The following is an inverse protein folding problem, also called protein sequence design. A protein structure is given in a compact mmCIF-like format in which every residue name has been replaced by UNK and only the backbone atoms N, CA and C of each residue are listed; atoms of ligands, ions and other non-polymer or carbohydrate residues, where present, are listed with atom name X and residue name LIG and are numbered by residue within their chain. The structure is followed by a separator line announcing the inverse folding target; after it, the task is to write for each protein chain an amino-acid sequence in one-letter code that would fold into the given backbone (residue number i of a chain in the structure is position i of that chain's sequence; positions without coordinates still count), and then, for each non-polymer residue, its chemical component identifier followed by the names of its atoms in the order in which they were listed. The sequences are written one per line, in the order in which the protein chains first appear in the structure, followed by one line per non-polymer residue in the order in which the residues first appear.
data_IF_061897200600
#
_entry.id   IF_061897200600
#
_cell.length_a   1.000
_cell.length_b   1.000
_cell.length_c   1.000
_cell.angle_alpha   90.00
_cell.angle_beta   90.00
_cell.angle_gamma   90.00
#
_symmetry.space_group_name_H-M   'P 1'
#
loop_
_entity.id
_entity.type
_entity.pdbx_description
1 polymer ?
#
# COMPACT_ATOMS: atom_id res chain seq x y z
N UNK A 1 -25.12 -1.68 -0.11
CA UNK A 1 -24.23 -2.04 -0.46
C UNK A 1 -23.84 -2.50 -1.79
N UNK A 2 -23.33 -2.25 -2.85
CA UNK A 2 -23.19 -2.55 -4.55
C UNK A 2 -22.49 -3.83 -4.53
N UNK A 3 -22.89 -4.59 -5.58
CA UNK A 3 -21.65 -5.88 -5.70
C UNK A 3 -20.37 -5.73 -5.86
N UNK A 4 -19.98 -4.41 -6.43
CA UNK A 4 -18.58 -3.82 -7.03
C UNK A 4 -18.07 -2.97 -5.73
N UNK A 5 -18.42 -2.64 -4.70
CA UNK A 5 -18.08 -1.78 -3.38
C UNK A 5 -17.98 -2.98 -2.59
N UNK A 6 -18.27 -4.49 -2.27
CA UNK A 6 -18.44 -5.34 -1.45
C UNK A 6 -16.88 -5.99 -2.16
N UNK A 7 -16.68 -6.21 -3.75
CA UNK A 7 -15.47 -7.03 -4.28
C UNK A 7 -13.88 -5.55 -3.71
N UNK A 8 -14.11 -4.57 -3.80
CA UNK A 8 -13.53 -3.55 -3.36
C UNK A 8 -13.09 -3.86 -2.35
N UNK A 9 -13.86 -3.59 -0.98
CA UNK A 9 -13.22 -4.07 -0.33
C UNK A 9 -12.77 -5.36 0.28
N UNK A 10 -13.16 -6.46 -0.40
CA UNK A 10 -12.74 -8.01 -0.42
C UNK A 10 -11.08 -7.99 -1.02
N UNK A 11 -10.71 -7.39 -2.11
CA UNK A 11 -9.46 -6.81 -2.41
C UNK A 11 -8.64 -5.96 -1.56
N UNK A 12 -9.23 -4.87 -0.98
CA UNK A 12 -8.19 -4.43 -0.11
C UNK A 12 -7.78 -5.21 1.24
N UNK A 13 -9.30 -5.76 1.84
CA UNK A 13 -8.76 -6.76 2.95
C UNK A 13 -7.46 -7.73 2.41
N UNK A 14 -7.69 -8.34 1.27
CA UNK A 14 -6.40 -9.09 0.69
C UNK A 14 -5.29 -8.64 0.55
N UNK A 15 -5.16 -7.74 0.11
CA UNK A 15 -3.87 -7.31 -0.22
C UNK A 15 -3.45 -6.65 1.75
N UNK A 16 -4.60 -5.99 2.17
CA UNK A 16 -3.71 -5.58 3.43
C UNK A 16 -2.64 -6.59 4.58
N UNK A 17 -3.64 -7.76 4.65
CA UNK A 17 -3.83 -9.24 4.69
C UNK A 17 -2.21 -9.59 4.56
N UNK A 18 -2.03 -9.99 3.31
CA UNK A 18 -0.49 -10.09 2.28
C UNK A 18 0.60 -9.04 3.24
N UNK A 19 0.10 -7.90 3.38
CA UNK A 19 1.44 -6.78 3.49
C UNK A 19 1.86 -7.21 4.79
N UNK A 20 0.87 -8.01 5.27
CA UNK A 20 1.60 -8.29 7.30
C UNK A 20 1.70 -9.79 7.40
N UNK A 21 2.61 -10.52 6.43
CA UNK A 21 2.57 -11.63 5.81
C UNK A 21 3.92 -11.47 6.81
N UNK A 22 3.78 -12.98 7.65
CA UNK A 22 5.64 -13.16 8.43
C UNK A 22 6.82 -12.78 7.45
N UNK A 23 6.92 -13.64 6.10
CA UNK A 23 7.61 -13.60 5.72
C UNK A 23 8.25 -12.32 5.34
N UNK A 24 7.77 -11.27 5.63
CA UNK A 24 8.34 -9.98 5.62
C UNK A 24 8.99 -9.31 6.89
N UNK A 25 9.17 -10.20 7.33
CA UNK A 25 9.75 -9.77 9.61
C UNK A 25 11.33 -9.57 9.12
N UNK A 26 11.76 -10.79 7.99
CA UNK A 26 13.37 -10.41 7.52
C UNK A 26 13.86 -9.46 7.33
N UNK A 27 13.38 -8.64 6.30
CA UNK A 27 13.41 -7.26 5.50
C UNK A 27 13.29 -6.01 7.03
N UNK A 28 13.04 -6.65 8.14
CA UNK A 28 13.33 -5.78 9.12
C UNK A 28 12.13 -4.56 9.15
N UNK A 29 11.29 -4.57 8.14
CA UNK A 29 10.03 -3.21 7.88
C UNK A 29 10.05 -2.56 9.25
N UNK A 30 9.91 -2.75 10.81
CA UNK A 30 9.04 -2.24 11.29
C UNK A 30 10.78 -1.67 12.25
N UNK A 31 11.46 -1.86 11.63
CA UNK A 31 12.75 -1.07 12.65
C UNK A 31 13.43 0.61 11.82
N UNK A 32 13.05 1.29 12.23
CA UNK A 32 13.68 2.83 11.56
C UNK A 32 14.83 3.06 10.57
N UNK A 33 15.64 1.72 11.38
CA UNK A 33 17.15 1.90 10.90
C UNK A 33 16.98 1.19 9.61
N UNK A 34 16.28 0.39 9.41
CA UNK A 34 16.04 -0.47 7.77
C UNK A 34 15.83 0.25 6.67
N UNK A 35 16.38 0.17 5.63
CA UNK A 35 16.53 0.80 4.30
C UNK A 35 14.79 1.01 3.78
N UNK A 36 13.92 -0.18 3.59
CA UNK A 36 12.70 -0.03 3.51
C UNK A 36 11.81 0.38 4.59
N UNK A 37 12.09 0.92 5.92
CA UNK A 37 11.13 0.99 6.85
C UNK A 37 10.16 2.44 6.44
N UNK A 38 10.86 3.53 5.50
CA UNK A 38 9.91 4.82 4.78
C UNK A 38 8.93 4.22 4.09
N UNK A 39 9.11 3.20 2.96
CA UNK A 39 8.20 2.52 2.14
C UNK A 39 7.27 2.03 3.03
N UNK A 40 7.26 1.12 4.44
CA UNK A 40 6.87 0.12 5.45
C UNK A 40 5.69 1.56 5.79
N UNK A 41 6.30 2.22 6.64
CA UNK A 41 5.75 3.51 7.40
C UNK A 41 4.48 4.00 6.24
N UNK A 42 4.94 4.28 4.82
CA UNK A 42 4.23 5.03 4.43
C UNK A 42 2.68 4.03 3.77
N UNK A 43 3.15 2.75 3.84
CA UNK A 43 2.09 1.38 3.40
C UNK A 43 1.25 1.00 5.01
N UNK A 44 1.56 1.32 6.16
CA UNK A 44 1.33 1.23 7.17
C UNK A 44 -0.32 2.26 7.63
N UNK A 45 0.74 4.01 7.09
CA UNK A 45 -0.20 4.65 7.03
C UNK A 45 -1.82 5.06 6.29
N UNK A 46 -1.31 4.29 5.09
CA UNK A 46 -2.45 4.38 4.27
C UNK A 46 -3.13 3.10 4.76
N UNK A 47 -2.90 2.35 5.27
CA UNK A 47 -3.85 1.47 5.62
C UNK A 47 -4.31 2.36 6.75
N UNK A 48 -4.24 2.86 7.66
CA UNK A 48 -4.73 3.58 8.74
C UNK A 48 -5.64 4.87 8.45
N UNK A 49 -5.27 5.06 7.76
CA UNK A 49 -6.01 6.22 6.54
C UNK A 49 -7.39 5.59 5.90
N UNK A 50 -7.25 4.55 5.65
CA UNK A 50 -8.30 3.73 4.65
C UNK A 50 -9.30 3.35 6.24
N UNK A 51 -8.35 2.56 7.38
CA UNK A 51 -9.37 1.78 7.93
C UNK A 51 -10.26 3.06 8.88
N UNK A 52 -9.52 3.86 8.92
CA UNK A 52 -10.07 5.33 9.64
C UNK A 52 -11.13 6.49 8.81
N UNK A 53 -11.31 5.79 7.46
CA UNK A 53 -12.04 6.26 6.35
C UNK A 53 -11.78 7.79 6.35
N UNK A 54 -10.59 8.16 6.27
CA UNK A 54 -9.81 9.37 6.14
C UNK A 54 -8.95 9.29 4.31
N UNK A 55 -9.25 9.42 3.68
CA UNK A 55 -8.57 9.05 1.94
C UNK A 55 -7.97 10.49 1.70
N UNK A 56 -7.64 11.68 2.26
CA UNK A 56 -7.39 12.59 1.83
C UNK A 56 -5.75 12.79 1.39
N UNK A 57 -4.79 11.79 2.85
CA UNK A 57 -3.53 11.82 2.76
C UNK A 57 -3.32 10.17 1.63
N UNK A 58 -3.76 9.48 1.80
CA UNK A 58 -3.54 8.32 0.75
C UNK A 58 -3.30 8.12 -0.37
N UNK A 59 -3.66 9.31 -1.64
CA UNK A 59 -2.97 9.79 -2.65
C UNK A 59 -1.57 10.25 -2.59
N UNK A 60 -1.32 11.05 -1.58
CA UNK A 60 0.04 11.67 -1.65
C UNK A 60 0.89 10.42 -0.73
N UNK A 61 0.44 9.60 0.26
CA UNK A 61 1.32 8.72 0.36
C UNK A 61 1.79 7.19 -0.61
N UNK A 62 0.36 7.00 -1.55
CA UNK A 62 0.59 6.19 -2.75
C UNK A 62 1.42 7.09 -3.16
N UNK A 63 1.78 8.26 -4.16
CA UNK A 63 2.92 8.85 -4.72
C UNK A 63 4.09 8.40 -3.69
N UNK A 64 3.95 8.64 -2.66
CA UNK A 64 5.31 8.66 -1.95
C UNK A 64 6.09 7.10 -1.94
N UNK A 65 5.25 6.17 -2.00
CA UNK A 65 5.31 4.26 -1.88
C UNK A 65 6.02 4.35 -3.87
N UNK A 66 5.65 4.83 -4.49
CA UNK A 66 5.95 4.62 -5.93
C UNK A 66 7.56 5.63 -6.19
N UNK A 67 7.62 6.69 -5.61
CA UNK A 67 8.43 7.09 -5.62
C UNK A 67 9.97 6.48 -4.91
N UNK A 68 9.66 6.39 -3.56
CA UNK A 68 10.17 5.64 -3.21
C UNK A 68 10.83 4.52 -3.74
N UNK A 69 9.93 3.11 -4.26
CA UNK A 69 10.25 2.31 -5.34
C UNK A 69 11.08 2.50 -6.59
N UNK A 70 10.77 3.45 -7.45
CA UNK A 70 11.92 4.11 -7.93
C UNK A 70 13.47 4.40 -7.76
N UNK A 71 13.42 5.22 -6.24
CA UNK A 71 14.42 5.86 -6.32
C UNK A 71 15.31 4.41 -5.88
N UNK A 72 14.74 3.49 -5.10
CA UNK A 72 15.30 2.71 -4.42
C UNK A 72 14.83 1.01 -5.19
N UNK A 73 15.37 0.56 -6.30
CA UNK A 73 15.27 -0.53 -6.51
C UNK A 73 15.50 -1.74 -5.99
N UNK A 74 14.87 -2.27 -6.17
CA UNK A 74 14.84 -3.64 -4.71
C UNK A 74 15.61 -4.90 -5.96
N UNK A 75 16.46 -5.51 -5.78
CA UNK A 75 17.18 -7.20 -5.94
C UNK A 75 17.42 -8.11 -4.90
N UNK A 76 16.84 -7.99 -4.07
CA UNK A 76 16.23 -9.19 -3.16
C UNK A 76 14.80 -9.82 -3.04
N UNK A 77 14.99 -10.72 -3.23
CA UNK A 77 14.14 -11.21 -3.38
C UNK A 77 12.83 -10.83 -2.34
N UNK A 78 12.78 -10.74 -1.11
CA UNK A 78 11.92 -10.24 -0.16
C UNK A 78 11.25 -9.07 -0.68
N UNK A 79 12.38 -7.91 -0.74
CA UNK A 79 11.56 -6.82 -1.09
C UNK A 79 10.89 -6.70 -2.63
N UNK A 80 11.67 -7.09 -3.46
CA UNK A 80 10.90 -7.52 -4.80
C UNK A 80 9.33 -8.24 -4.42
N UNK A 81 9.52 -9.14 -3.52
CA UNK A 81 8.10 -9.38 -3.21
C UNK A 81 7.03 -8.49 -2.27
N UNK A 82 7.56 -7.46 -1.44
CA UNK A 82 7.26 -6.34 -0.96
C UNK A 82 7.03 -5.58 -1.51
N UNK A 83 7.68 -4.91 -2.64
CA UNK A 83 6.97 -3.52 -3.77
C UNK A 83 6.35 -4.78 -4.42
N UNK A 84 6.07 -5.84 -4.72
CA UNK A 84 5.16 -6.22 -5.76
C UNK A 84 3.12 -6.09 -4.86
N UNK A 85 3.69 -6.69 -3.75
CA UNK A 85 2.44 -6.51 -2.53
C UNK A 85 2.01 -4.75 -2.38
N UNK A 86 3.17 -4.19 -2.17
CA UNK A 86 3.15 -2.44 -2.49
C UNK A 86 1.86 -1.79 -3.77
N UNK A 87 2.44 -2.69 -4.60
CA UNK A 87 1.72 -2.39 -6.07
C UNK A 87 0.66 -2.92 -6.20
N UNK A 88 0.28 -3.86 -5.65
CA UNK A 88 -0.95 -4.63 -5.45
C UNK A 88 -2.07 -3.58 -4.11
N UNK A 89 -1.47 -3.04 -3.42
CA UNK A 89 -2.40 -2.27 -2.31
C UNK A 89 -2.71 -0.74 -3.61
N UNK A 90 -1.61 -0.08 -4.05
CA UNK A 90 -1.83 1.06 -5.14
C UNK A 90 -3.19 1.04 -5.48
N UNK A 91 -3.14 -0.31 -6.70
CA UNK A 91 -3.68 -1.08 -7.87
C UNK A 91 -5.26 -1.00 -7.50
N UNK A 92 -5.42 -1.49 -5.97
CA UNK A 92 -6.35 -1.85 -5.16
C UNK A 92 -7.34 -0.39 -4.99
N UNK A 93 -6.21 0.76 -4.65
CA UNK A 93 -7.11 1.87 -4.28
C UNK A 93 -7.09 2.73 -5.44
N UNK A 94 -6.10 2.60 -6.46
CA UNK A 94 -6.60 2.94 -8.28
C UNK A 94 -8.44 2.72 -8.91
N UNK A 95 -8.43 1.17 -8.31
CA UNK A 95 -9.73 0.74 -8.58
C UNK A 95 -10.66 1.40 -7.63
N UNK A 96 -10.58 1.94 -6.85
CA UNK A 96 -12.02 2.65 -5.80
C UNK A 96 -11.89 4.24 -6.29
N UNK A 97 -10.89 4.77 -6.49
CA UNK A 97 -10.49 6.03 -7.07
C UNK A 97 -11.00 6.77 -8.12
N UNK A 98 -11.34 5.57 -9.05
CA UNK A 98 -12.15 5.79 -10.53
C UNK A 98 -13.93 6.62 -10.49
N UNK A 99 -14.17 6.47 -9.33
CA UNK A 99 -15.30 7.24 -8.84
C UNK A 99 -15.45 8.28 -8.25
N UNK A 100 -14.63 8.72 -7.63
CA UNK A 100 -14.65 10.48 -7.28
C UNK A 100 -13.82 11.44 -7.44
N UNK A 101 -12.84 11.59 -8.25
CA UNK A 101 -11.99 12.26 -8.93
C UNK A 101 -12.28 12.62 -10.12
N UNK A 102 -13.69 13.68 -10.03
CA UNK A 102 -14.48 14.23 -11.00
C UNK A 102 -14.05 15.86 -10.47
N UNK A 103 -13.05 16.77 -11.05
CA UNK A 103 -13.04 18.08 -11.09
C UNK A 103 -13.33 18.83 -10.15
N UNK A 104 -12.49 19.98 -9.84
CA UNK A 104 -13.14 21.08 -10.30
C UNK A 104 -12.81 21.82 -11.47
#
# INVERSE_FOLDING_TARGET
MTKDAQMHLERMSSVIRKLNDRAFLPLRLYRRDARMYPLSSSVNHIVGCWLSENPDPIWILAGRCRQFMEDTPASDPGALAYYAAVNELIDALDSIGMTEVREP
#
